data_IF_423074665863
#
_entry.id   IF_423074665863
#
_cell.length_a   1.000
_cell.length_b   1.000
_cell.length_c   1.000
_cell.angle_alpha   90.00
_cell.angle_beta   90.00
_cell.angle_gamma   90.00
#
_symmetry.space_group_name_H-M   'P 1'
#
loop_
_entity.id
_entity.type
_entity.pdbx_description
1 polymer ?
#
# COMPACT_ATOMS: atom_id res chain seq x y z
N UNK A 1 16.04 19.25 -16.30
CA UNK A 1 14.74 19.65 -15.55
C UNK A 1 14.89 20.62 -14.21
N UNK A 2 14.17 20.92 -14.51
CA UNK A 2 14.17 22.26 -12.93
C UNK A 2 13.84 21.15 -12.13
N UNK A 3 14.62 21.34 -10.58
CA UNK A 3 14.31 20.83 -9.32
C UNK A 3 13.42 21.82 -8.88
N UNK A 4 12.04 21.39 -8.49
CA UNK A 4 11.09 21.96 -7.62
C UNK A 4 12.06 23.03 -6.50
N UNK A 5 11.25 24.07 -6.46
CA UNK A 5 12.06 25.62 -5.11
C UNK A 5 11.59 25.38 -4.30
N UNK A 6 11.88 25.55 -3.11
CA UNK A 6 11.36 25.73 -1.23
C UNK A 6 10.33 25.81 -1.29
N UNK A 7 9.55 26.76 -2.26
CA UNK A 7 8.25 27.13 -2.19
C UNK A 7 7.23 26.11 -2.59
N UNK A 8 7.64 25.68 -3.67
CA UNK A 8 6.93 24.38 -4.38
C UNK A 8 6.92 22.70 -3.41
N UNK A 9 8.25 22.79 -2.63
CA UNK A 9 8.51 22.08 -1.77
C UNK A 9 7.33 21.80 -0.85
N UNK A 10 7.14 23.16 -0.03
CA UNK A 10 6.67 23.51 1.22
C UNK A 10 5.00 22.84 0.67
N UNK A 11 4.70 23.63 -0.56
CA UNK A 11 3.35 23.33 -1.29
C UNK A 11 3.06 21.74 -1.35
N UNK A 12 4.15 21.10 -1.48
CA UNK A 12 4.11 19.49 -1.71
C UNK A 12 3.90 18.89 -0.82
N UNK A 13 4.62 19.42 0.45
CA UNK A 13 4.48 19.28 1.76
C UNK A 13 3.11 19.58 2.35
N UNK A 14 2.19 20.04 2.20
CA UNK A 14 1.36 20.35 2.68
C UNK A 14 0.27 19.50 1.96
N UNK A 15 -0.10 19.59 0.29
CA UNK A 15 -0.54 18.97 -0.36
C UNK A 15 -0.59 17.01 0.52
N UNK A 16 0.64 16.78 0.50
CA UNK A 16 0.93 15.20 1.04
C UNK A 16 0.07 15.34 2.72
N UNK A 17 0.22 16.05 3.24
CA UNK A 17 -0.19 15.78 4.84
C UNK A 17 -1.93 16.33 4.76
N UNK A 18 -2.39 16.87 3.37
CA UNK A 18 -3.80 17.34 3.55
C UNK A 18 -4.15 15.38 2.47
N UNK A 19 -3.56 15.46 1.74
CA UNK A 19 -3.73 14.27 1.38
C UNK A 19 -4.18 12.81 2.15
N UNK A 20 -2.76 12.68 2.58
CA UNK A 20 -2.72 11.48 3.78
C UNK A 20 -4.25 11.56 4.62
N UNK A 21 -4.34 12.99 4.77
CA UNK A 21 -5.85 13.21 5.85
C UNK A 21 -7.06 12.36 5.38
N UNK A 22 -6.94 12.71 4.29
CA UNK A 22 -8.34 12.62 3.43
C UNK A 22 -8.37 11.20 3.40
N UNK A 23 -7.20 10.57 2.51
CA UNK A 23 -7.58 9.28 2.62
C UNK A 23 -7.13 8.20 3.74
N UNK A 24 -7.69 9.03 4.88
CA UNK A 24 -6.74 7.98 5.85
C UNK A 24 -5.75 7.43 6.24
N UNK A 25 -4.67 7.82 5.26
CA UNK A 25 -3.49 7.16 5.62
C UNK A 25 -2.34 7.69 6.13
N UNK A 26 -1.62 7.13 6.67
CA UNK A 26 -0.28 7.90 7.61
C UNK A 26 0.98 8.31 6.78
N UNK A 27 1.78 8.81 7.22
CA UNK A 27 3.19 8.97 7.02
C UNK A 27 4.47 7.68 6.55
N UNK A 28 3.44 6.40 7.26
CA UNK A 28 4.14 5.36 7.26
C UNK A 28 3.50 4.66 6.11
N UNK A 29 2.43 5.06 5.80
CA UNK A 29 2.01 3.96 4.36
C UNK A 29 2.54 4.83 3.35
N UNK A 30 2.49 5.92 3.17
CA UNK A 30 3.28 6.45 2.35
C UNK A 30 4.45 5.96 1.92
N UNK A 31 5.17 6.05 2.84
CA UNK A 31 7.09 5.50 3.20
C UNK A 31 6.53 4.16 2.59
N UNK A 32 6.12 2.92 2.78
CA UNK A 32 5.91 1.72 2.58
C UNK A 32 5.35 1.73 1.19
N UNK A 33 4.73 2.74 0.12
CA UNK A 33 3.81 3.04 -1.11
C UNK A 33 5.40 3.31 -1.65
N UNK A 34 6.37 4.53 -1.30
CA UNK A 34 7.37 5.00 -2.07
C UNK A 34 8.84 4.52 -2.02
N UNK A 35 8.51 3.10 -1.21
CA UNK A 35 9.49 2.30 -0.46
C UNK A 35 10.42 3.09 -0.35
N UNK A 36 10.20 4.46 1.24
CA UNK A 36 11.22 5.00 1.30
C UNK A 36 12.28 4.66 2.47
N UNK A 37 13.28 5.23 2.78
CA UNK A 37 13.74 4.43 4.25
C UNK A 37 13.59 5.47 5.05
N UNK A 38 12.79 6.19 5.27
CA UNK A 38 12.34 7.06 6.75
C UNK A 38 10.67 7.68 6.31
N UNK A 39 10.20 7.72 7.43
CA UNK A 39 9.24 7.79 7.58
C UNK A 39 8.84 9.52 7.50
N UNK A 40 10.54 10.08 7.69
CA UNK A 40 10.13 11.33 8.09
C UNK A 40 9.93 12.23 6.75
N UNK A 41 9.06 13.35 6.72
CA UNK A 41 8.87 14.30 5.34
C UNK A 41 9.96 15.01 4.88
N UNK A 42 10.86 15.63 5.07
CA UNK A 42 12.26 15.21 4.74
C UNK A 42 12.68 14.77 3.28
N UNK A 43 12.69 13.30 4.23
CA UNK A 43 12.99 11.94 2.95
C UNK A 43 11.67 11.48 2.28
N UNK A 44 10.64 11.52 2.49
CA UNK A 44 9.71 11.45 1.60
C UNK A 44 9.68 12.72 0.47
N UNK A 45 9.93 14.02 0.50
CA UNK A 45 10.06 14.75 -0.48
C UNK A 45 11.20 14.56 -1.10
N UNK A 46 12.07 14.39 -0.91
CA UNK A 46 13.48 13.75 -1.90
C UNK A 46 13.39 12.91 -2.42
N UNK A 47 12.60 11.76 -2.45
CA UNK A 47 11.74 11.08 -3.16
C UNK A 47 11.35 11.25 -4.33
N UNK A 48 10.18 12.39 -4.13
CA UNK A 48 9.16 12.81 -4.75
C UNK A 48 10.03 13.97 -5.95
N UNK A 49 10.86 13.93 -4.89
CA UNK A 49 11.68 15.52 -5.88
C UNK A 49 13.18 14.51 -6.82
N UNK A 50 13.55 13.27 -6.48
CA UNK A 50 14.55 13.12 -7.19
C UNK A 50 13.45 12.33 -8.39
N UNK A 51 11.90 11.67 -8.29
CA UNK A 51 11.30 11.36 -9.55
C UNK A 51 11.01 12.72 -10.62
N UNK A 52 10.37 13.66 -9.48
CA UNK A 52 10.65 15.12 -10.68
C UNK A 52 11.79 15.73 -11.41
N UNK A 53 13.22 15.25 -10.88
CA UNK A 53 14.34 15.32 -11.04
C UNK A 53 14.58 14.80 -12.82
N UNK A 54 14.04 13.87 -12.78
CA UNK A 54 14.22 12.93 -13.69
C UNK A 54 13.04 12.45 -14.94
N UNK A 55 11.76 12.77 -14.27
CA UNK A 55 10.30 12.68 -15.05
C UNK A 55 9.88 13.85 -15.37
N UNK A 56 10.08 15.29 -14.57
CA UNK A 56 9.12 16.29 -14.58
C UNK A 56 7.72 15.81 -13.75
N UNK A 57 7.20 16.97 -13.96
CA UNK A 57 6.36 16.72 -12.91
C UNK A 57 4.99 15.80 -13.54
N UNK A 58 5.13 14.71 -14.63
CA UNK A 58 4.02 13.93 -15.25
C UNK A 58 4.65 12.94 -14.54
N UNK A 59 6.21 12.47 -14.02
CA UNK A 59 6.41 11.42 -13.71
C UNK A 59 6.00 11.25 -12.14
N UNK A 60 6.11 12.75 -11.38
CA UNK A 60 6.03 13.17 -10.14
C UNK A 60 4.48 12.70 -10.02
N UNK A 61 3.41 13.42 -10.99
CA UNK A 61 1.79 13.13 -11.11
C UNK A 61 1.62 11.36 -10.61
N UNK A 62 2.47 10.72 -12.28
CA UNK A 62 2.48 9.27 -12.53
C UNK A 62 2.54 8.73 -10.58
N UNK A 63 3.79 8.76 -10.39
CA UNK A 63 3.71 8.13 -9.12
C UNK A 63 2.87 8.15 -8.03
N UNK A 64 2.32 9.80 -8.03
CA UNK A 64 1.24 10.16 -6.64
C UNK A 64 0.26 8.89 -6.73
N UNK A 65 -0.48 8.50 -8.55
CA UNK A 65 -1.40 8.29 -9.07
C UNK A 65 -1.42 6.78 -8.50
N UNK A 66 -0.23 6.20 -9.20
CA UNK A 66 0.40 4.74 -8.31
C UNK A 66 0.21 4.36 -7.16
N UNK A 67 0.61 5.44 -6.12
CA UNK A 67 0.40 5.23 -4.72
C UNK A 67 -0.94 5.46 -4.46
N UNK A 68 -2.18 6.10 -5.32
CA UNK A 68 -3.15 5.64 -4.68
C UNK A 68 -4.00 4.44 -5.22
N UNK A 69 -3.59 4.51 -6.45
CA UNK A 69 -4.52 3.02 -7.35
C UNK A 69 -3.93 1.95 -6.44
N UNK A 70 -2.56 1.58 -5.69
CA UNK A 70 -1.92 0.89 -5.02
C UNK A 70 -2.84 0.51 -3.71
N UNK A 71 -3.23 1.88 -2.73
CA UNK A 71 -3.98 2.07 -1.81
C UNK A 71 -5.67 1.32 -1.62
N UNK A 72 -6.24 1.87 -2.76
CA UNK A 72 -7.62 2.02 -3.08
C UNK A 72 -7.68 0.29 -3.70
N UNK A 73 -6.59 -0.33 -4.45
CA UNK A 73 -6.76 -1.99 -4.63
C UNK A 73 -6.47 -2.54 -3.24
N UNK A 74 -5.90 -2.36 -2.10
CA UNK A 74 -5.49 -2.92 -1.09
C UNK A 74 -6.83 -2.75 0.35
N UNK A 75 -7.26 -1.50 -0.16
CA UNK A 75 -8.84 -1.08 0.77
C UNK A 75 -10.15 -2.39 -0.28
N UNK A 76 -10.12 -2.16 -1.68
CA UNK A 76 -11.04 -3.07 -2.19
C UNK A 76 -10.29 -4.67 -1.97
N UNK A 77 -9.30 -5.01 -1.52
CA UNK A 77 -8.79 -6.37 -1.50
C UNK A 77 -9.11 -6.75 -0.10
N UNK A 78 -9.33 -5.76 0.48
CA UNK A 78 -9.54 -6.22 2.31
C UNK A 78 -11.46 -6.23 1.96
N UNK A 79 -12.09 -5.85 1.62
CA UNK A 79 -13.23 -6.11 1.37
C UNK A 79 -14.06 -7.95 0.45
N UNK A 80 -13.14 -7.86 -0.24
CA UNK A 80 -12.98 -9.06 -0.72
C UNK A 80 -13.01 -10.57 -0.11
N UNK A 81 -12.10 -10.22 1.44
CA UNK A 81 -11.34 -10.92 2.31
C UNK A 81 -12.70 -11.61 3.14
N UNK A 82 -13.94 -10.78 3.13
CA UNK A 82 -15.06 -11.67 4.17
C UNK A 82 -15.07 -13.12 3.60
N UNK A 83 -14.70 -13.19 1.56
CA UNK A 83 -15.43 -14.01 1.16
C UNK A 83 -14.19 -15.54 1.72
N UNK A 84 -12.66 -14.45 1.51
CA UNK A 84 -11.46 -15.40 1.75
C UNK A 84 -11.50 -16.28 2.91
N UNK A 85 -12.07 -15.39 4.13
CA UNK A 85 -11.54 -15.85 5.26
C UNK A 85 -12.73 -17.28 5.62
N UNK A 86 -14.11 -16.74 5.15
CA UNK A 86 -15.22 -17.96 4.52
C UNK A 86 -14.77 -19.41 3.98
N UNK A 87 -13.64 -18.98 3.04
CA UNK A 87 -13.40 -20.29 1.41
C UNK A 87 -12.66 -21.04 2.69
N UNK A 88 -11.13 -20.27 3.66
CA UNK A 88 -9.92 -20.77 4.59
C UNK A 88 -10.82 -21.95 5.73
N UNK A 89 -11.67 -20.87 6.28
CA UNK A 89 -12.96 -21.82 7.35
C UNK A 89 -13.29 -23.13 6.29
N UNK A 90 -13.77 -22.85 5.64
CA UNK A 90 -14.34 -24.21 4.67
C UNK A 90 -13.45 -25.15 4.07
N UNK A 91 -11.97 -24.36 4.02
CA UNK A 91 -10.84 -25.48 3.48
C UNK A 91 -10.42 -26.05 4.63
N UNK A 92 -10.21 -25.35 5.67
CA UNK A 92 -9.77 -26.08 7.31
C UNK A 92 -10.67 -26.93 7.53
N UNK A 93 -11.96 -26.95 7.50
CA UNK A 93 -12.80 -27.94 7.96
C UNK A 93 -12.72 -29.45 7.01
N UNK A 94 -12.56 -29.23 5.23
CA UNK A 94 -12.42 -30.00 4.85
C UNK A 94 -10.91 -31.10 4.68
N UNK A 95 -10.11 -30.22 5.83
CA UNK A 95 -8.79 -31.17 6.21
C UNK A 95 -9.11 -31.81 7.36
N UNK A 96 -9.65 -31.04 8.30
CA UNK A 96 -10.06 -32.01 9.56
C UNK A 96 -10.98 -33.48 9.18
N UNK A 97 -11.56 -33.52 8.20
CA UNK A 97 -12.23 -34.25 7.83
C UNK A 97 -11.68 -35.47 6.94
N UNK A 98 -10.72 -35.23 6.27
CA UNK A 98 -9.73 -35.79 5.38
C UNK A 98 -8.43 -36.41 6.78
N UNK A 99 -7.98 -35.68 7.47
CA UNK A 99 -7.20 -36.14 8.86
C UNK A 99 -8.24 -37.19 9.36
N UNK A 100 -9.40 -36.98 9.98
CA UNK A 100 -10.12 -38.11 10.80
C UNK A 100 -10.25 -39.48 9.71
N UNK A 101 -10.17 -39.21 8.49
CA UNK A 101 -10.25 -40.31 7.96
C UNK A 101 -9.12 -41.14 7.26
N UNK A 102 -7.99 -40.78 7.56
CA UNK A 102 -6.90 -41.26 7.40
C UNK A 102 -5.99 -41.76 9.01
N UNK A 103 -7.07 -41.61 10.03
CA UNK A 103 -6.48 -41.97 11.73
C UNK A 103 -7.55 -43.02 11.56
N UNK A 104 -9.08 -43.11 10.67
CA UNK A 104 -9.86 -43.82 11.12
C UNK A 104 -9.02 -45.42 10.20
N UNK A 105 -9.13 -45.26 9.19
CA UNK A 105 -8.37 -46.13 8.29
C UNK A 105 -6.99 -46.99 8.56
N UNK A 106 -5.89 -46.03 9.52
CA UNK A 106 -5.22 -46.62 10.47
C UNK A 106 -5.96 -47.40 11.60
N UNK A 107 -6.74 -48.13 11.59
CA UNK A 107 -7.64 -47.99 13.20
C UNK A 107 -7.82 -49.47 12.88
N UNK A 108 -8.15 -49.83 11.41
CA UNK A 108 -8.91 -51.49 11.30
C UNK A 108 -6.88 -52.22 10.43
#
# INVERSE_FOLDING_TARGET
>A
MASLTGAELDDLQSFLKDWLRHTGRTQADLRRALQAASIRMPVLLEVLQRTHNRDGLPGLAQQLCGVEELWQNEDGAGQSEGAGRLGLEASLGQLDLLLQEIRQDQQT
#
